data_IF_156782189044
#
_entry.id   IF_156782189044
#
_cell.length_a   1.000
_cell.length_b   1.000
_cell.length_c   1.000
_cell.angle_alpha   90.00
_cell.angle_beta   90.00
_cell.angle_gamma   90.00
#
_symmetry.space_group_name_H-M   'P 1'
#
loop_
_entity.id
_entity.type
_entity.pdbx_description
1 polymer ?
#
# COMPACT_ATOMS: atom_id res chain seq x y z
N UNK A 1 -20.09 7.14 18.73
CA UNK A 1 -20.40 5.56 18.98
C UNK A 1 -19.76 4.31 18.29
N UNK A 2 -19.59 3.41 18.88
CA UNK A 2 -18.60 2.04 18.31
C UNK A 2 -19.59 0.82 18.17
N UNK A 3 -19.00 0.31 16.89
CA UNK A 3 -19.51 -1.17 16.42
C UNK A 3 -18.49 -2.23 17.03
N UNK A 4 -19.01 -2.94 17.80
CA UNK A 4 -18.05 -4.19 18.05
C UNK A 4 -18.44 -5.30 16.95
N UNK A 5 -17.03 -5.88 16.35
CA UNK A 5 -17.66 -7.08 15.43
C UNK A 5 -16.81 -8.36 16.09
N UNK A 6 -17.64 -9.27 16.90
CA UNK A 6 -16.70 -10.10 17.01
C UNK A 6 -16.46 -11.48 15.80
N UNK A 7 -15.21 -11.96 15.91
CA UNK A 7 -15.09 -13.36 15.22
C UNK A 7 -14.37 -14.40 15.89
N UNK A 8 -14.43 -15.43 15.09
CA UNK A 8 -13.73 -17.05 15.36
C UNK A 8 -12.46 -16.54 15.93
N UNK A 9 -11.32 -15.59 15.71
CA UNK A 9 -10.06 -15.46 16.30
C UNK A 9 -10.00 -14.19 17.14
N UNK A 10 -10.23 -12.99 16.88
CA UNK A 10 -10.40 -11.96 17.70
C UNK A 10 -11.60 -11.36 17.22
N UNK A 11 -11.69 -9.58 17.88
CA UNK A 11 -12.62 -8.59 17.56
C UNK A 11 -11.91 -7.75 17.21
N UNK A 12 -13.00 -6.79 16.28
CA UNK A 12 -12.75 -5.69 16.10
C UNK A 12 -13.39 -4.41 16.70
N UNK A 13 -12.99 -3.73 17.31
CA UNK A 13 -13.71 -2.24 17.41
C UNK A 13 -13.73 -1.61 16.13
N UNK A 14 -15.03 -0.73 15.64
CA UNK A 14 -15.52 0.06 14.41
C UNK A 14 -15.80 1.84 15.15
N UNK A 15 -15.05 2.36 14.89
CA UNK A 15 -15.23 3.36 15.61
C UNK A 15 -16.19 4.64 14.46
N UNK A 16 -17.32 3.97 14.12
CA UNK A 16 -18.27 4.17 13.37
C UNK A 16 -19.84 3.15 14.20
N UNK A 17 -20.83 4.31 14.03
CA UNK A 17 -22.21 3.54 14.49
C UNK A 17 -22.81 2.54 13.11
N UNK A 18 -23.59 1.65 13.37
CA UNK A 18 -24.06 0.62 12.54
C UNK A 18 -24.42 1.17 11.54
N UNK A 19 -25.41 2.21 11.70
CA UNK A 19 -26.05 2.71 10.54
C UNK A 19 -25.25 3.21 9.71
N UNK A 20 -24.01 3.94 9.71
CA UNK A 20 -22.92 4.02 8.67
C UNK A 20 -21.73 3.47 8.45
N UNK A 21 -22.05 1.98 8.91
CA UNK A 21 -20.75 0.71 8.43
C UNK A 21 -21.47 0.42 7.25
N UNK A 22 -21.14 0.51 5.90
CA UNK A 22 -21.51 -0.32 4.90
C UNK A 22 -21.12 -1.87 4.89
N UNK A 23 -22.39 -2.63 4.55
CA UNK A 23 -22.63 -3.92 4.20
C UNK A 23 -20.47 -4.30 3.98
N UNK A 24 -20.38 -4.23 3.03
CA UNK A 24 -19.06 -4.72 2.09
C UNK A 24 -18.24 -4.20 3.53
N UNK A 25 -18.46 -3.17 3.93
CA UNK A 25 -17.19 -3.07 4.73
C UNK A 25 -17.33 -4.19 6.15
N UNK A 26 -18.51 -3.96 6.47
CA UNK A 26 -18.20 -5.37 7.40
C UNK A 26 -18.75 -6.45 7.61
N UNK A 27 -18.63 -7.28 5.76
CA UNK A 27 -18.48 -8.53 6.01
C UNK A 27 -16.74 -8.61 5.43
N UNK A 28 -16.12 -7.72 4.77
CA UNK A 28 -14.87 -7.64 4.86
C UNK A 28 -13.91 -7.48 6.24
N UNK A 29 -14.54 -6.97 7.29
CA UNK A 29 -14.11 -6.59 8.44
C UNK A 29 -14.76 -8.24 9.30
N UNK A 30 -15.40 -8.61 9.14
CA UNK A 30 -16.04 -9.92 10.00
C UNK A 30 -15.10 -11.16 8.99
N UNK A 31 -14.83 -11.42 8.12
CA UNK A 31 -14.14 -12.33 7.44
C UNK A 31 -12.34 -12.33 7.99
N UNK A 32 -11.95 -10.94 8.26
CA UNK A 32 -10.60 -10.84 9.45
C UNK A 32 -10.83 -11.59 10.17
N UNK A 33 -11.76 -10.77 11.51
CA UNK A 33 -11.57 -11.11 12.86
C UNK A 33 -12.26 -12.73 12.78
N UNK A 34 -12.62 -13.52 11.76
CA UNK A 34 -13.04 -14.58 11.34
C UNK A 34 -11.10 -15.37 11.29
N UNK A 35 -10.36 -14.76 10.56
CA UNK A 35 -9.50 -15.70 9.90
C UNK A 35 -8.07 -15.61 11.04
N UNK A 36 -7.48 -16.97 11.22
CA UNK A 36 -6.31 -17.54 11.89
C UNK A 36 -5.37 -16.66 11.84
N UNK A 37 -5.16 -15.87 11.06
CA UNK A 37 -4.09 -14.17 11.08
C UNK A 37 -3.90 -13.02 11.63
N UNK A 38 -5.34 -12.93 12.42
CA UNK A 38 -5.71 -12.06 12.93
C UNK A 38 -5.42 -12.42 14.36
N UNK A 39 -4.60 -12.44 15.77
CA UNK A 39 -4.56 -12.88 16.71
C UNK A 39 -4.66 -11.67 17.82
N UNK A 40 -4.83 -10.70 16.89
CA UNK A 40 -4.47 -9.60 18.06
C UNK A 40 -5.83 -8.27 17.92
N UNK A 41 -6.50 -7.63 18.87
CA UNK A 41 -7.72 -6.42 18.64
C UNK A 41 -7.36 -5.80 17.37
N UNK A 42 -8.78 -5.70 16.27
CA UNK A 42 -8.46 -4.77 15.60
C UNK A 42 -9.30 -3.38 16.05
N UNK A 43 -8.38 -3.04 15.21
CA UNK A 43 -9.50 -0.84 15.14
C UNK A 43 -9.69 -0.69 14.20
N UNK A 44 -10.81 -0.21 13.55
CA UNK A 44 -11.27 0.19 11.99
C UNK A 44 -11.70 1.84 12.54
N UNK A 45 -10.63 2.72 11.62
CA UNK A 45 -10.93 3.94 11.74
C UNK A 45 -12.15 4.27 10.86
N UNK A 46 -12.75 5.34 11.47
CA UNK A 46 -14.13 5.81 10.96
C UNK A 46 -14.17 6.34 9.33
N UNK A 47 -12.82 6.57 8.48
CA UNK A 47 -12.81 6.72 7.08
C UNK A 47 -12.87 5.34 6.25
N UNK A 48 -13.46 4.30 7.31
CA UNK A 48 -12.94 2.88 6.80
C UNK A 48 -13.97 3.13 5.44
N UNK A 49 -13.41 2.14 4.43
CA UNK A 49 -14.65 1.71 3.01
C UNK A 49 -13.91 0.07 2.65
N UNK A 50 -14.63 -0.49 2.20
CA UNK A 50 -13.89 -1.41 1.24
C UNK A 50 -12.15 -1.05 0.55
N UNK A 51 -11.62 -2.20 0.78
CA UNK A 51 -9.82 -1.84 -0.18
C UNK A 51 -9.69 -3.31 -0.18
N UNK A 52 -8.50 -3.53 -1.24
CA UNK A 52 -8.28 -4.26 -2.00
C UNK A 52 -7.28 -5.22 -0.69
N UNK A 53 -7.62 -6.97 -0.63
CA UNK A 53 -7.43 -7.58 0.40
C UNK A 53 -7.60 -6.92 1.96
N UNK A 54 -7.61 -6.04 1.97
CA UNK A 54 -7.96 -5.40 3.88
C UNK A 54 -8.28 -4.31 3.38
N UNK A 55 -9.34 -3.56 4.94
CA UNK A 55 -10.46 -2.47 4.75
C UNK A 55 -9.44 -1.25 4.95
N UNK A 56 -9.79 -0.24 4.06
CA UNK A 56 -9.05 1.03 4.46
C UNK A 56 -9.30 1.49 6.00
N UNK A 57 -8.43 1.74 7.02
CA UNK A 57 -8.65 2.57 7.87
C UNK A 57 -8.83 1.32 8.95
N UNK A 58 -7.62 0.05 8.75
CA UNK A 58 -7.79 -1.00 9.12
C UNK A 58 -6.35 -0.79 10.17
N UNK A 59 -6.32 -0.60 11.60
CA UNK A 59 -5.03 -1.13 12.64
C UNK A 59 -5.13 -2.67 13.66
N UNK A 60 -3.81 -2.81 13.54
CA UNK A 60 -3.98 -4.31 14.81
C UNK A 60 -2.59 -4.30 14.58
N UNK A 61 -2.03 -4.77 16.27
CA UNK A 61 -0.96 -4.75 16.53
C UNK A 61 0.13 -6.07 15.56
N UNK A 62 1.18 -5.79 15.48
CA UNK A 62 2.11 -7.25 14.60
C UNK A 62 2.23 -8.26 15.71
N UNK A 63 1.48 -9.10 14.77
CA UNK A 63 1.90 -10.72 15.59
C UNK A 63 2.92 -11.81 14.57
N UNK A 64 3.20 -12.76 14.96
CA UNK A 64 4.05 -13.73 14.26
C UNK A 64 3.25 -14.00 12.98
N UNK A 65 2.40 -14.15 12.64
CA UNK A 65 1.58 -13.99 11.34
C UNK A 65 1.10 -12.81 10.75
N UNK A 66 1.78 -12.60 9.49
CA UNK A 66 2.29 -11.37 8.53
C UNK A 66 1.41 -11.62 7.21
N UNK A 67 0.23 -11.15 7.10
CA UNK A 67 -0.63 -10.53 5.80
C UNK A 67 -0.10 -9.68 4.93
N UNK A 68 0.75 -9.93 3.92
CA UNK A 68 1.15 -8.63 3.41
C UNK A 68 0.00 -7.68 2.65
N UNK A 69 -1.24 -8.39 1.94
CA UNK A 69 -2.50 -7.02 1.53
C UNK A 69 -2.88 -6.20 2.45
N UNK A 70 -2.76 -7.13 3.90
CA UNK A 70 -3.04 -5.59 5.33
C UNK A 70 -2.61 -4.60 4.74
N UNK A 71 -1.53 -4.44 4.25
CA UNK A 71 -0.79 -3.21 4.65
C UNK A 71 -0.97 -2.51 3.06
N UNK A 72 -1.24 -3.27 2.40
CA UNK A 72 -1.79 -2.76 0.85
C UNK A 72 -0.51 -2.79 -0.39
N UNK A 73 -0.65 -2.77 -1.43
CA UNK A 73 0.03 -2.98 -2.51
C UNK A 73 0.90 -1.43 -2.58
N UNK A 74 0.37 0.06 -2.29
CA UNK A 74 1.13 1.39 -1.88
C UNK A 74 2.22 1.25 -0.52
N UNK A 75 2.95 0.37 -0.10
CA UNK A 75 3.62 -0.02 0.88
C UNK A 75 4.27 1.58 1.15
N UNK A 76 4.31 2.24 2.10
CA UNK A 76 4.76 3.70 2.66
C UNK A 76 3.87 4.62 2.44
N UNK A 77 2.33 4.61 1.40
CA UNK A 77 2.30 5.68 0.81
C UNK A 77 1.64 6.72 2.39
N UNK A 78 1.21 7.86 2.17
CA UNK A 78 1.32 8.45 2.66
C UNK A 78 1.69 10.32 2.36
N UNK A 79 1.87 11.04 3.49
CA UNK A 79 2.14 12.74 3.22
C UNK A 79 3.06 13.14 3.87
N UNK A 80 4.08 14.04 3.59
CA UNK A 80 4.98 14.77 3.69
C UNK A 80 4.16 16.50 3.21
N UNK A 81 4.40 17.18 4.32
CA UNK A 81 4.08 18.55 4.25
C UNK A 81 5.49 19.66 4.22
N UNK A 82 5.75 20.15 3.68
CA UNK A 82 6.96 21.18 4.39
C UNK A 82 6.55 22.70 4.35
N UNK A 83 6.56 23.37 5.49
CA UNK A 83 6.74 24.96 5.65
C UNK A 83 7.65 25.41 4.42
N UNK A 84 6.97 26.47 3.80
CA UNK A 84 8.05 27.22 2.89
C UNK A 84 8.29 28.49 4.18
N UNK A 85 9.81 28.70 3.47
CA UNK A 85 10.05 29.71 4.68
C UNK A 85 9.91 31.48 4.71
N UNK A 86 8.78 31.38 2.66
CA UNK A 86 8.47 32.67 2.80
C UNK A 86 7.44 32.35 1.60
N UNK A 87 6.14 32.73 1.20
CA UNK A 87 5.29 32.91 0.00
C UNK A 87 6.35 33.15 -0.85
N UNK A 88 6.30 31.82 -2.34
CA UNK A 88 6.87 32.32 -3.31
C UNK A 88 6.96 33.58 -4.35
N UNK A 89 7.38 34.08 -4.77
CA UNK A 89 7.67 35.46 -5.26
C UNK A 89 7.10 34.71 -7.15
N UNK A 90 5.82 34.09 -7.15
CA UNK A 90 5.59 33.76 -8.12
C UNK A 90 4.07 33.60 -8.82
N UNK A 91 3.14 34.13 -9.62
CA UNK A 91 1.98 33.77 -9.79
C UNK A 91 1.49 32.20 -9.79
N UNK A 92 0.25 31.85 -9.72
CA UNK A 92 0.04 30.79 -9.56
C UNK A 92 0.10 29.83 -10.43
N UNK A 93 -0.15 30.22 -11.88
CA UNK A 93 0.38 28.87 -12.92
C UNK A 93 1.53 28.86 -13.00
N UNK A 94 2.64 29.88 -12.81
CA UNK A 94 4.04 29.82 -12.79
C UNK A 94 4.81 28.43 -11.76
N UNK A 95 3.97 28.96 -10.65
CA UNK A 95 4.21 27.73 -9.42
C UNK A 95 3.46 26.07 -10.00
N UNK A 96 2.73 26.35 -10.21
CA UNK A 96 2.08 24.89 -11.12
C UNK A 96 2.99 24.70 -12.51
N UNK A 97 2.75 25.58 -13.18
CA UNK A 97 4.02 25.15 -14.64
C UNK A 97 5.75 24.45 -13.75
N UNK A 98 5.86 25.33 -12.81
CA UNK A 98 7.68 24.96 -12.51
C UNK A 98 6.81 23.47 -11.49
N UNK A 99 6.15 23.41 -10.59
CA UNK A 99 5.87 21.85 -10.28
C UNK A 99 5.83 21.18 -11.37
N UNK A 100 5.37 21.04 -11.86
CA UNK A 100 5.21 20.17 -12.96
C UNK A 100 6.06 19.75 -14.46
N UNK A 101 7.22 20.78 -14.34
CA UNK A 101 8.59 20.35 -15.06
C UNK A 101 9.07 19.96 -14.26
N UNK A 102 9.33 19.99 -13.26
CA UNK A 102 10.02 19.65 -11.96
C UNK A 102 10.14 18.01 -11.70
N UNK A 103 8.22 17.73 -11.53
CA UNK A 103 8.31 16.28 -10.97
C UNK A 103 7.46 15.79 -11.80
N UNK A 104 7.76 14.19 -12.28
CA UNK A 104 7.08 13.89 -13.13
C UNK A 104 5.62 12.85 -12.23
N UNK A 105 4.65 12.93 -13.12
CA UNK A 105 3.55 13.29 -12.67
C UNK A 105 2.96 11.42 -13.57
N UNK A 106 2.03 10.76 -12.80
CA UNK A 106 1.64 9.43 -13.43
C UNK A 106 2.01 8.59 -14.33
N UNK A 107 2.85 8.17 -15.21
CA UNK A 107 3.55 7.03 -15.87
C UNK A 107 5.41 7.39 -15.72
N UNK A 108 5.18 8.86 -15.40
CA UNK A 108 6.47 8.87 -16.23
C UNK A 108 7.54 9.26 -15.05
N UNK A 109 9.08 9.30 -14.89
CA UNK A 109 9.94 9.46 -14.35
C UNK A 109 11.07 9.89 -14.84
N UNK A 110 11.70 10.30 -13.72
CA UNK A 110 12.88 11.06 -14.28
C UNK A 110 13.62 10.28 -14.90
N UNK A 111 14.54 11.41 -16.35
CA UNK A 111 16.18 10.69 -16.62
C UNK A 111 17.56 10.43 -16.12
N UNK A 112 17.97 9.56 -16.36
CA UNK A 112 19.36 9.39 -16.32
C UNK A 112 19.86 9.34 -14.75
N UNK A 113 19.06 8.82 -13.54
CA UNK A 113 19.37 9.07 -12.34
C UNK A 113 19.45 10.08 -11.66
N UNK A 114 18.91 10.85 -11.55
CA UNK A 114 18.73 11.74 -11.40
C UNK A 114 18.87 12.24 -9.83
N UNK A 115 18.47 11.31 -9.02
CA UNK A 115 19.06 11.00 -7.56
C UNK A 115 19.70 9.74 -7.80
N UNK A 116 20.61 10.10 -6.75
CA UNK A 116 21.83 8.78 -6.85
C UNK A 116 22.06 8.12 -6.02
N UNK A 117 21.31 7.23 -5.52
CA UNK A 117 20.94 6.07 -4.51
C UNK A 117 21.81 5.74 -3.93
N UNK A 118 22.56 5.20 -4.57
CA UNK A 118 23.97 4.46 -3.83
C UNK A 118 24.87 5.55 -2.98
N UNK A 119 24.52 6.63 -3.14
CA UNK A 119 25.59 7.51 -2.18
C UNK A 119 24.58 8.59 -1.04
N UNK A 120 22.97 8.92 -1.86
CA UNK A 120 22.04 9.49 -1.25
C UNK A 120 21.17 8.61 -0.20
N UNK A 121 20.60 7.53 -0.51
CA UNK A 121 19.50 7.14 -0.13
C UNK A 121 19.94 6.86 1.52
N UNK A 122 19.24 6.65 2.09
CA UNK A 122 19.49 6.71 3.88
C UNK A 122 19.41 5.34 4.55
N UNK A 123 20.62 4.03 3.94
CA UNK A 123 20.81 3.12 4.33
C UNK A 123 20.80 2.89 5.72
N UNK A 124 21.45 3.44 6.42
CA UNK A 124 21.40 3.29 7.92
C UNK A 124 20.32 3.38 8.41
N UNK A 125 19.52 4.45 8.28
CA UNK A 125 18.72 4.86 8.98
C UNK A 125 17.49 3.45 8.49
N UNK A 126 17.64 2.84 7.32
CA UNK A 126 17.03 1.60 6.95
C UNK A 126 17.00 0.49 7.52
N UNK A 127 18.09 0.33 7.99
CA UNK A 127 19.10 -0.93 8.62
C UNK A 127 18.36 -0.41 10.34
N UNK A 128 18.22 0.59 10.96
CA UNK A 128 17.94 1.18 11.97
C UNK A 128 16.20 0.51 12.19
N UNK A 129 15.43 0.73 11.08
CA UNK A 129 14.13 0.27 10.98
C UNK A 129 14.43 -1.86 11.74
N UNK A 130 15.10 -2.30 11.18
CA UNK A 130 14.94 -3.59 11.37
C UNK A 130 15.10 -3.79 12.70
N UNK A 131 16.61 -3.09 13.30
CA UNK A 131 17.37 -3.57 14.61
C UNK A 131 16.24 -2.54 15.73
N UNK A 132 15.38 -1.96 15.49
CA UNK A 132 14.53 -1.56 16.25
C UNK A 132 13.01 -2.82 16.22
N UNK A 133 13.06 -3.53 15.03
CA UNK A 133 11.95 -4.78 15.19
C UNK A 133 12.67 -6.03 15.87
N UNK A 134 13.69 -5.95 15.70
CA UNK A 134 15.12 -6.99 16.33
C UNK A 134 14.28 -6.72 17.95
N UNK A 135 14.38 -5.86 18.49
CA UNK A 135 14.61 -5.41 19.91
C UNK A 135 12.90 -5.98 20.52
N UNK A 136 12.24 -6.16 19.54
CA UNK A 136 10.78 -7.08 19.89
C UNK A 136 10.88 -8.76 19.51
N UNK A 137 11.99 -8.96 18.60
CA UNK A 137 11.93 -10.43 18.76
C UNK A 137 12.30 -11.06 19.76
N UNK A 138 11.53 -12.40 19.49
CA UNK A 138 12.51 -13.53 20.18
C UNK A 138 13.67 -14.05 19.64
N UNK A 139 13.18 -14.44 18.51
CA UNK A 139 14.41 -14.48 17.41
C UNK A 139 15.36 -13.92 16.85
N UNK A 140 16.47 -13.45 17.14
CA UNK A 140 17.15 -12.84 15.85
C UNK A 140 17.20 -12.62 14.60
N UNK A 141 16.72 -11.75 13.96
CA UNK A 141 16.77 -11.80 12.42
C UNK A 141 18.53 -11.56 11.71
N UNK A 142 18.72 -12.90 10.40
CA UNK A 142 19.99 -12.23 10.18
C UNK A 142 20.01 -11.34 9.17
N UNK A 143 20.25 -10.55 9.53
CA UNK A 143 20.36 -9.62 8.27
C UNK A 143 21.39 -8.60 9.17
N UNK A 144 22.62 -8.02 7.72
CA UNK A 144 23.79 -7.50 8.02
C UNK A 144 23.17 -5.97 7.75
N UNK A 145 22.11 -5.28 6.55
CA UNK A 145 21.60 -4.23 6.50
C UNK A 145 21.17 -3.83 5.16
N UNK A 146 21.25 -2.63 4.99
CA UNK A 146 20.74 -2.18 3.78
C UNK A 146 21.95 -1.21 2.90
N UNK A 147 22.34 -1.64 1.25
CA UNK A 147 23.11 -1.33 0.83
C UNK A 147 22.53 -1.21 -0.62
N UNK A 148 23.32 -0.71 -1.50
CA UNK A 148 23.08 -0.85 -3.00
C UNK A 148 23.06 -2.13 -3.58
N UNK A 149 24.05 -3.18 -3.13
CA UNK A 149 23.88 -5.10 -3.54
C UNK A 149 22.10 -5.04 -3.21
N UNK A 150 22.10 -4.80 -1.83
CA UNK A 150 20.67 -5.21 -1.20
C UNK A 150 19.40 -4.82 -2.31
N UNK A 151 19.55 -3.77 -2.47
CA UNK A 151 18.47 -2.99 -3.04
C UNK A 151 18.35 -3.37 -4.50
N UNK A 152 19.55 -3.96 -5.35
CA UNK A 152 19.47 -5.01 -6.82
C UNK A 152 19.10 -6.13 -6.33
N UNK A 153 19.33 -7.25 -5.73
CA UNK A 153 18.46 -8.14 -4.86
C UNK A 153 17.15 -7.67 -4.69
N UNK A 154 16.89 -6.82 -4.43
CA UNK A 154 15.12 -6.72 -4.32
C UNK A 154 14.40 -5.97 -5.22
N UNK A 155 15.12 -5.75 -6.23
CA UNK A 155 14.66 -5.56 -7.99
C UNK A 155 14.81 -6.79 -8.24
N UNK A 156 15.44 -7.54 -8.40
CA UNK A 156 15.55 -8.91 -9.20
C UNK A 156 14.25 -9.59 -8.61
N UNK A 157 14.57 -10.02 -7.16
CA UNK A 157 13.21 -10.82 -6.22
C UNK A 157 11.81 -10.34 -6.81
N UNK A 158 11.57 -8.91 -6.57
CA UNK A 158 10.19 -8.48 -6.97
C UNK A 158 10.09 -8.35 -8.19
N UNK A 159 10.77 -8.64 -9.22
CA UNK A 159 10.79 -8.53 -10.58
C UNK A 159 11.04 -7.21 -11.20
N UNK A 160 11.53 -5.80 -10.59
CA UNK A 160 11.44 -4.78 -11.02
C UNK A 160 12.43 -4.40 -11.95
N UNK A 161 12.35 -3.40 -12.83
CA UNK A 161 13.84 -2.76 -13.54
C UNK A 161 14.30 -2.20 -12.68
N UNK A 162 15.58 -2.08 -12.38
CA UNK A 162 16.46 -1.45 -11.16
C UNK A 162 16.17 0.09 -12.10
N UNK A 163 16.64 0.02 -13.26
CA UNK A 163 16.48 2.17 -14.24
C UNK A 163 15.28 2.26 -13.44
N UNK A 164 14.20 1.86 -13.64
CA UNK A 164 12.89 1.97 -13.58
C UNK A 164 12.66 2.26 -12.12
N UNK A 165 13.20 1.56 -11.14
CA UNK A 165 13.19 2.02 -10.03
C UNK A 165 13.64 3.18 -9.28
N UNK A 166 15.28 3.55 -9.56
CA UNK A 166 15.88 4.72 -9.39
C UNK A 166 15.45 6.24 -9.93
N UNK A 167 15.16 5.98 -11.22
CA UNK A 167 14.38 6.75 -12.14
C UNK A 167 12.41 7.61 -11.82
N UNK A 168 12.18 6.53 -10.56
CA UNK A 168 10.99 6.28 -9.95
C UNK A 168 11.52 7.43 -8.63
N UNK A 169 12.75 7.66 -8.24
CA UNK A 169 12.73 8.32 -6.95
C UNK A 169 12.59 9.96 -7.07
N UNK A 170 11.76 10.65 -6.65
CA UNK A 170 11.34 12.37 -7.05
C UNK A 170 10.10 12.29 -7.80
N UNK A 171 9.28 11.34 -7.81
CA UNK A 171 8.04 11.36 -8.67
C UNK A 171 6.70 11.24 -8.21
N UNK A 172 5.62 11.78 -8.29
CA UNK A 172 4.12 12.11 -7.61
C UNK A 172 3.40 10.65 -7.83
N UNK A 173 4.10 9.90 -9.80
CA UNK A 173 3.02 8.89 -9.51
C UNK A 173 1.25 9.53 -9.69
N UNK A 174 0.50 8.40 -9.78
CA UNK A 174 -0.92 9.31 -10.40
C UNK A 174 -2.17 8.19 -9.12
N UNK A 175 -3.59 8.16 -9.78
CA UNK A 175 -4.37 8.10 -8.66
C UNK A 175 -4.76 9.16 -7.79
N UNK A 176 -4.53 8.67 -6.22
CA UNK A 176 -5.66 9.55 -5.62
C UNK A 176 -4.00 10.78 -5.00
N UNK A 177 -2.30 10.52 -5.76
CA UNK A 177 -1.65 11.07 -5.21
C UNK A 177 -1.79 12.38 -6.05
N UNK A 178 -1.01 13.53 -5.17
CA UNK A 178 -1.05 15.15 -5.50
C UNK A 178 0.08 15.86 -4.73
N UNK A 179 0.33 17.41 -5.01
CA UNK A 179 0.55 18.23 -4.49
C UNK A 179 -0.05 19.22 -4.58
N UNK A 180 0.15 19.53 -3.27
CA UNK A 180 -0.80 20.93 -3.03
C UNK A 180 -0.14 22.06 -2.31
N UNK A 181 -0.33 23.27 -3.23
CA UNK A 181 0.32 24.84 -2.31
C UNK A 181 -0.80 25.38 -1.47
N UNK A 182 -0.50 25.20 -0.09
CA UNK A 182 -1.89 25.80 0.48
C UNK A 182 -1.15 27.37 1.57
N UNK A 183 -2.14 27.50 1.81
CA UNK A 183 -1.61 28.65 3.07
C UNK A 183 -2.39 28.49 4.14
N UNK A 184 -1.68 28.62 5.46
CA UNK A 184 -2.73 28.24 6.82
C UNK A 184 -3.56 29.14 7.19
N UNK A 185 -4.69 29.34 7.25
CA UNK A 185 -5.27 30.01 7.97
C UNK A 185 -5.11 30.90 9.07
N UNK A 186 -4.86 29.91 10.08
CA UNK A 186 -4.47 30.66 11.22
C UNK A 186 -2.87 31.55 11.05
N UNK A 187 -2.20 31.13 10.78
CA UNK A 187 -0.78 31.25 10.77
C UNK A 187 -0.55 32.17 9.15
N UNK A 188 -1.09 32.29 8.11
CA UNK A 188 -0.66 32.93 7.16
C UNK A 188 0.33 32.22 6.77
N UNK A 189 0.86 30.78 7.14
CA UNK A 189 2.28 29.96 6.82
C UNK A 189 1.76 29.70 5.67
N UNK A 190 3.05 29.22 4.26
CA UNK A 190 2.84 28.50 3.51
C UNK A 190 3.25 27.16 3.25
N UNK A 191 2.73 26.00 3.11
CA UNK A 191 3.25 24.67 2.83
C UNK A 191 3.07 24.15 1.49
N UNK A 192 3.65 23.05 1.27
CA UNK A 192 3.85 22.51 0.35
C UNK A 192 3.18 20.44 0.89
N UNK A 193 2.09 20.19 0.35
CA UNK A 193 2.03 19.23 0.68
C UNK A 193 2.02 17.67 -0.17
N UNK A 194 2.31 16.93 -0.30
CA UNK A 194 2.62 15.69 -0.73
C UNK A 194 2.01 14.38 -0.66
N UNK A 195 1.37 13.95 -1.53
CA UNK A 195 0.67 12.89 -1.25
C UNK A 195 1.20 11.72 -2.34
N UNK A 196 2.34 10.52 -2.14
CA UNK A 196 3.32 9.73 -2.74
C UNK A 196 2.94 8.48 -1.44
N UNK A 197 3.26 7.27 -2.26
CA UNK A 197 4.24 6.35 -1.72
C UNK A 197 5.14 5.74 -2.92
N UNK A 198 5.60 4.03 -2.57
CA UNK A 198 6.63 3.61 -3.12
C UNK A 198 6.66 2.99 -4.43
N UNK A 199 5.80 4.10 -5.33
CA UNK A 199 5.72 3.85 -6.60
C UNK A 199 5.97 2.24 -6.92
N UNK A 200 6.26 1.65 -8.30
CA UNK A 200 5.42 0.35 -8.89
C UNK A 200 6.80 -0.46 -7.73
N UNK A 201 7.68 0.05 -6.94
CA UNK A 201 8.35 -1.07 -6.50
C UNK A 201 7.60 -1.77 -5.17
N UNK A 202 6.92 -0.75 -4.36
CA UNK A 202 6.22 -1.22 -3.45
C UNK A 202 5.30 -2.30 -3.75
N UNK A 203 4.69 -2.01 -4.71
CA UNK A 203 3.41 -2.74 -5.13
C UNK A 203 3.89 -4.30 -5.21
N UNK A 204 4.85 -4.20 -6.69
CA UNK A 204 5.61 -5.35 -6.73
C UNK A 204 6.39 -6.26 -5.40
N UNK A 205 6.69 -5.66 -4.34
CA UNK A 205 7.36 -6.59 -3.43
C UNK A 205 5.93 -7.05 -2.32
N UNK A 206 4.98 -5.91 -2.38
CA UNK A 206 3.78 -6.94 -1.87
C UNK A 206 3.13 -7.45 -2.59
N UNK A 207 3.08 -8.23 -4.03
CA UNK A 207 2.67 -8.72 -4.99
C UNK A 207 3.74 -10.29 -4.47
N UNK A 208 4.70 -9.92 -4.63
CA UNK A 208 5.65 -10.74 -4.26
C UNK A 208 6.04 -11.66 -3.46
N UNK A 209 5.60 -10.98 -1.66
CA UNK A 209 5.50 -11.73 -0.47
C UNK A 209 4.01 -12.29 -0.75
N UNK A 210 3.15 -11.59 -1.10
CA UNK A 210 1.58 -12.47 -1.09
C UNK A 210 1.89 -13.33 -2.32
N UNK A 211 2.09 -13.46 -3.29
CA UNK A 211 2.40 -14.81 -4.06
C UNK A 211 3.06 -15.86 -2.72
N UNK A 212 4.46 -15.56 -2.56
CA UNK A 212 4.87 -16.44 -1.78
C UNK A 212 3.55 -16.86 -0.76
N UNK A 213 2.98 -16.03 -0.03
CA UNK A 213 2.16 -16.71 1.54
C UNK A 213 1.23 -17.43 0.71
N UNK A 214 0.42 -17.68 -0.62
CA UNK A 214 -0.30 -18.30 -1.06
C UNK A 214 0.21 -19.44 -1.76
N UNK A 215 1.54 -19.51 -2.03
CA UNK A 215 1.97 -20.43 -2.52
C UNK A 215 2.81 -21.15 -1.13
N UNK A 216 3.16 -20.94 -0.30
CA UNK A 216 3.42 -21.60 0.88
C UNK A 216 1.69 -21.90 2.05
N UNK A 217 1.01 -21.45 1.39
CA UNK A 217 -0.25 -22.27 2.25
C UNK A 217 -0.45 -23.10 1.38
N UNK A 218 -0.85 -23.07 0.01
CA UNK A 218 -0.73 -23.75 -0.58
C UNK A 218 -0.11 -25.39 -0.16
N UNK A 219 1.30 -24.95 -0.34
CA UNK A 219 2.00 -26.75 0.06
C UNK A 219 1.60 -26.74 1.38
N UNK A 220 0.97 -26.00 2.78
CA UNK A 220 0.77 -26.82 3.50
C UNK A 220 -0.98 -27.39 3.76
N UNK A 221 -1.86 -26.40 3.04
CA UNK A 221 -3.29 -27.34 2.91
C UNK A 221 -3.21 -27.66 1.56
N UNK A 222 -2.75 -28.14 0.84
CA UNK A 222 -2.59 -29.22 -0.31
C UNK A 222 -2.84 -30.61 0.62
N UNK A 223 -3.72 -31.59 -0.14
CA UNK A 223 -3.47 -32.79 0.25
C UNK A 223 -2.04 -33.27 -0.34
N UNK A 224 -1.57 -34.76 -0.04
CA UNK A 224 -0.54 -35.24 -1.58
C UNK A 224 -1.18 -35.86 -2.58
N UNK A 225 -0.38 -35.70 -3.88
CA UNK A 225 -1.24 -36.16 -4.88
C UNK A 225 -1.24 -37.53 -4.50
N UNK A 226 -2.00 -38.78 -5.03
CA UNK A 226 -2.20 -39.97 -4.72
C UNK A 226 -2.66 -40.25 -6.24
N UNK A 227 -2.10 -41.69 -6.43
CA UNK A 227 -1.55 -42.66 -7.50
C UNK A 227 -3.24 -42.54 -8.18
N UNK A 228 -4.43 -42.15 -7.65
CA UNK A 228 -5.79 -41.87 -8.15
C UNK A 228 -6.07 -40.75 -9.00
N UNK A 229 -5.42 -39.99 -8.72
CA UNK A 229 -5.32 -38.52 -9.35
C UNK A 229 -4.43 -38.48 -10.54
N UNK A 230 -3.27 -39.29 -10.63
CA UNK A 230 -2.33 -39.64 -12.28
C UNK A 230 -3.91 -40.06 -13.09
N UNK A 231 -3.40 -39.22 -14.34
CA UNK A 231 -4.42 -39.90 -15.21
C UNK A 231 -4.44 -41.52 -16.02
N UNK A 232 -5.23 -42.20 -16.54
CA UNK A 232 -5.21 -43.62 -16.56
C UNK A 232 -4.41 -44.13 -17.20
N UNK A 233 -4.26 -42.92 -18.61
CA UNK A 233 -2.93 -43.58 -19.38
C UNK A 233 -1.56 -43.63 -19.12
N UNK A 234 -1.15 -42.28 -17.90
CA UNK A 234 -0.25 -42.71 -17.18
C UNK A 234 0.45 -43.49 -16.31
N UNK A 235 -0.81 -43.82 -15.39
CA UNK A 235 -0.83 -44.95 -14.72
C UNK A 235 -0.16 -46.26 -14.95
N UNK A 236 -1.20 -46.65 -16.34
CA UNK A 236 -1.03 -47.57 -16.61
C UNK A 236 0.17 -47.83 -17.34
N UNK A 237 1.29 -46.66 -17.97
CA UNK A 237 2.58 -46.89 -18.06
C UNK A 237 3.64 -46.80 -17.24
N UNK A 238 3.31 -46.79 -16.02
CA UNK A 238 4.16 -47.42 -14.40
C UNK A 238 4.28 -45.94 -13.95
N UNK A 239 3.70 -44.53 -14.49
CA UNK A 239 3.46 -43.51 -13.93
C UNK A 239 3.44 -43.48 -12.46
N UNK A 240 3.88 -42.60 -11.11
CA UNK A 240 2.90 -42.65 -9.89
C UNK A 240 2.77 -41.39 -9.78
N UNK A 241 2.08 -40.86 -8.90
CA UNK A 241 2.18 -39.36 -8.31
C UNK A 241 3.82 -38.86 -8.05
N UNK A 242 4.37 -40.04 -7.34
CA UNK A 242 5.61 -39.19 -6.76
C UNK A 242 6.62 -39.46 -7.88
N UNK A 243 6.35 -39.64 -9.02
CA UNK A 243 6.94 -39.44 -10.10
C UNK A 243 6.69 -37.99 -11.22
N UNK A 244 5.50 -37.55 -10.62
CA UNK A 244 4.91 -36.59 -11.24
C UNK A 244 5.45 -34.62 -10.92
N UNK A 245 5.19 -35.31 -9.36
CA UNK A 245 5.48 -34.07 -8.13
C UNK A 245 6.43 -33.86 -7.82
N UNK A 246 6.73 -32.77 -7.35
CA UNK A 246 8.36 -32.41 -6.09
C UNK A 246 8.25 -33.54 -5.16
N UNK A 247 9.53 -32.94 -4.12
CA UNK A 247 9.63 -33.71 -3.08
C UNK A 247 8.42 -34.37 -2.08
N UNK A 248 7.65 -32.78 -1.55
CA UNK A 248 6.68 -32.98 -1.08
C UNK A 248 5.00 -33.63 -1.33
N UNK A 249 5.19 -34.11 -2.65
CA UNK A 249 4.31 -34.76 -3.33
C UNK A 249 2.76 -34.08 -3.55
N UNK A 250 2.69 -32.81 -3.28
CA UNK A 250 1.80 -31.85 -3.54
C UNK A 250 1.15 -31.50 -4.89
N UNK A 251 2.46 -30.65 -5.61
CA UNK A 251 2.31 -30.44 -6.55
C UNK A 251 2.71 -30.80 -8.06
N UNK A 252 2.11 -30.98 -8.95
CA UNK A 252 2.72 -31.59 -10.04
C UNK A 252 3.56 -30.73 -10.53
N UNK A 253 4.97 -31.17 -10.89
CA UNK A 253 6.19 -30.59 -11.51
C UNK A 253 6.38 -30.85 -12.44
N UNK A 254 6.22 -29.85 -13.41
CA UNK A 254 5.73 -29.81 -14.91
C UNK A 254 7.12 -30.50 -15.81
N UNK A 255 8.24 -29.79 -15.05
CA UNK A 255 9.72 -30.16 -16.04
C UNK A 255 9.79 -32.01 -15.70
N UNK A 256 9.06 -32.40 -14.36
CA UNK A 256 9.26 -34.20 -13.83
C UNK A 256 8.22 -34.62 -15.17
N UNK A 257 7.15 -34.01 -14.92
CA UNK A 257 5.91 -34.38 -16.23
C UNK A 257 6.84 -34.77 -16.97
N UNK A 258 7.32 -33.82 -17.74
CA UNK A 258 7.72 -33.78 -19.20
C UNK A 258 8.57 -34.49 -19.40
N UNK A 259 9.34 -34.99 -18.39
CA UNK A 259 10.95 -35.76 -18.27
C UNK A 259 9.99 -37.57 -18.45
N UNK A 260 8.81 -37.66 -17.91
CA UNK A 260 7.91 -38.63 -17.72
C UNK A 260 7.84 -39.30 -19.19
N UNK A 261 6.91 -38.21 -19.13
CA UNK A 261 6.43 -38.34 -20.96
C UNK A 261 7.25 -38.39 -21.88
N UNK A 262 8.04 -38.09 -22.38
CA UNK A 262 9.14 -37.77 -23.34
C UNK A 262 10.29 -39.16 -22.89
N UNK A 263 10.31 -39.79 -21.97
CA UNK A 263 11.01 -41.24 -21.54
C UNK A 263 9.99 -42.34 -21.77
N UNK A 264 8.66 -42.26 -21.90
CA UNK A 264 7.51 -43.45 -21.41
C UNK A 264 6.79 -43.27 -23.19
N UNK A 265 6.21 -42.11 -23.66
CA UNK A 265 5.11 -41.77 -24.46
C UNK A 265 6.07 -41.50 -25.83
N UNK A 266 5.89 -42.06 -27.32
CA UNK A 266 6.32 -41.45 -28.17
C UNK A 266 5.64 -40.93 -28.85
N UNK A 267 5.83 -39.68 -30.37
CA UNK A 267 4.88 -38.69 -30.92
C UNK A 267 4.08 -37.98 -30.57
N UNK A 268 2.79 -37.69 -30.62
CA UNK A 268 1.86 -36.90 -30.63
C UNK A 268 1.45 -37.33 -29.00
N UNK A 269 1.37 -38.62 -28.54
CA UNK A 269 0.92 -38.91 -27.48
C UNK A 269 2.10 -38.31 -25.92
N UNK A 270 2.84 -38.05 -26.28
CA UNK A 270 3.57 -37.29 -25.42
C UNK A 270 2.73 -35.70 -25.22
N UNK A 271 2.41 -35.51 -26.04
CA UNK A 271 1.86 -33.54 -25.51
C UNK A 271 0.33 -33.97 -25.22
N UNK A 272 -0.31 -35.13 -26.11
CA UNK A 272 -1.63 -35.63 -25.34
C UNK A 272 -1.66 -35.97 -23.83
N UNK A 273 -0.04 -36.77 -23.15
CA UNK A 273 -0.26 -36.91 -21.67
C UNK A 273 -0.12 -35.16 -21.15
N UNK A 274 0.86 -34.75 -21.79
CA UNK A 274 1.14 -33.69 -21.04
C UNK A 274 0.14 -32.51 -20.64
N UNK A 275 -0.99 -32.55 -21.48
CA UNK A 275 -2.11 -31.63 -21.66
C UNK A 275 -3.28 -32.27 -20.56
N UNK A 276 -3.25 -33.78 -20.68
CA UNK A 276 -3.77 -34.74 -19.33
C UNK A 276 -3.53 -34.09 -18.06
N UNK A 277 -2.02 -34.34 -17.91
CA UNK A 277 -1.41 -33.57 -16.51
C UNK A 277 -1.82 -32.31 -16.36
N UNK A 278 -1.74 -31.21 -17.06
CA UNK A 278 -2.01 -30.26 -17.18
C UNK A 278 -3.30 -29.84 -16.71
N UNK A 279 -4.28 -30.78 -17.08
CA UNK A 279 -5.59 -30.71 -16.42
C UNK A 279 -5.80 -31.22 -15.46
N UNK A 280 -5.06 -31.76 -14.55
CA UNK A 280 -5.40 -32.57 -13.57
C UNK A 280 -4.52 -31.63 -12.48
N UNK A 281 -3.57 -30.53 -12.72
CA UNK A 281 -2.91 -29.88 -12.35
C UNK A 281 -3.31 -28.48 -12.07
N UNK A 282 -4.45 -28.26 -13.07
CA UNK A 282 -5.32 -27.37 -12.90
C UNK A 282 -6.74 -27.53 -12.51
N UNK A 283 -7.51 -28.44 -12.79
CA UNK A 283 -8.75 -28.78 -11.56
C UNK A 283 -8.32 -29.29 -10.39
N UNK A 284 -7.06 -29.43 -10.16
CA UNK A 284 -6.73 -29.12 -8.37
C UNK A 284 -6.40 -28.28 -7.87
N UNK A 285 -5.68 -27.12 -8.76
CA UNK A 285 -5.74 -25.96 -8.09
C UNK A 285 -7.42 -24.96 -8.12
N UNK A 286 -8.34 -25.40 -9.20
CA UNK A 286 -9.63 -24.78 -8.50
C UNK A 286 -10.43 -25.16 -7.47
N UNK A 287 -10.29 -26.37 -7.35
CA UNK A 287 -10.96 -27.08 -6.06
C UNK A 287 -10.44 -26.15 -4.59
N UNK A 288 -8.93 -25.91 -4.76
CA UNK A 288 -8.86 -25.51 -3.31
C UNK A 288 -8.65 -23.37 -3.42
N UNK A 289 -8.93 -23.06 -4.74
CA UNK A 289 -8.80 -21.18 -4.71
C UNK A 289 -10.42 -21.08 -5.09
N UNK A 290 -11.41 -21.76 -5.42
CA UNK A 290 -12.75 -21.00 -5.49
C UNK A 290 -13.31 -20.84 -4.15
N UNK A 291 -12.80 -21.41 -2.97
CA UNK A 291 -13.44 -21.46 -1.53
C UNK A 291 -12.73 -20.51 -0.31
N UNK A 292 -11.70 -20.17 -1.06
CA UNK A 292 -10.50 -19.32 0.19
C UNK A 292 -10.32 -18.07 -0.25
N UNK A 293 -10.37 -17.09 0.42
CA UNK A 293 -10.01 -15.67 0.05
C UNK A 293 -8.07 -15.26 0.00
N UNK A 294 -7.27 -15.78 -1.10
CA UNK A 294 -5.87 -15.78 -0.91
C UNK A 294 -5.31 -14.79 -0.99
N UNK A 295 -6.56 -13.55 -0.58
CA UNK A 295 -5.77 -12.31 0.06
C UNK A 295 -5.13 -12.03 1.33
N UNK A 296 -5.95 -13.25 1.97
CA UNK A 296 -5.67 -13.28 3.83
C UNK A 296 -4.67 -14.28 3.63
N UNK A 297 -3.83 -14.84 2.98
CA UNK A 297 -2.50 -15.86 3.19
C UNK A 297 -1.42 -14.88 4.04
N UNK A 298 -1.08 -15.36 4.71
CA UNK A 298 0.23 -15.05 5.41
C UNK A 298 1.39 -15.97 5.35
N UNK A 299 2.33 -15.19 6.13
CA UNK A 299 3.57 -15.61 6.14
C UNK A 299 4.17 -15.81 7.70
N UNK A 300 5.24 -17.09 7.89
CA UNK A 300 5.26 -17.05 9.35
C UNK A 300 7.09 -17.28 9.06
N UNK A 301 7.53 -16.87 10.21
CA UNK A 301 9.12 -17.70 10.51
C UNK A 301 10.15 -16.53 9.58
N UNK A 302 10.62 -17.71 9.14
CA UNK A 302 12.19 -16.87 7.84
C UNK A 302 11.04 -16.01 6.82
N UNK A 303 9.95 -16.16 6.57
CA UNK A 303 9.32 -15.57 5.12
C UNK A 303 8.53 -14.35 5.73
N UNK A 304 8.14 -14.26 7.33
CA UNK A 304 7.74 -13.25 7.62
C UNK A 304 8.75 -12.14 7.71
N UNK A 305 9.49 -12.49 8.41
CA UNK A 305 11.33 -11.83 8.40
C UNK A 305 11.57 -11.28 7.40
N UNK A 306 11.95 -11.81 6.02
CA UNK A 306 11.95 -11.76 4.89
C UNK A 306 11.16 -10.22 4.22
N UNK A 307 9.59 -10.32 4.53
CA UNK A 307 8.40 -9.41 4.32
C UNK A 307 9.15 -8.29 4.96
N UNK A 308 9.26 -8.17 6.04
CA UNK A 308 9.64 -7.20 7.04
C UNK A 308 10.68 -6.38 6.67
N UNK A 309 11.90 -7.30 6.17
CA UNK A 309 12.93 -6.83 5.59
C UNK A 309 12.62 -5.70 4.16
N UNK A 310 11.85 -6.39 3.35
CA UNK A 310 11.62 -5.88 1.94
C UNK A 310 10.56 -4.86 2.49
N UNK A 311 9.83 -5.06 3.43
CA UNK A 311 8.53 -3.79 3.38
C UNK A 311 9.78 -2.71 4.29
N UNK A 312 10.42 -2.92 5.07
CA UNK A 312 11.13 -1.52 5.81
C UNK A 312 11.92 -0.59 4.66
N UNK A 313 12.39 -1.53 3.49
CA UNK A 313 13.17 -0.78 2.49
C UNK A 313 11.76 0.10 2.29
N UNK A 314 11.12 -0.84 1.52
CA UNK A 314 9.69 0.01 0.79
C UNK A 314 9.42 1.59 1.33
N UNK A 315 9.20 1.49 2.53
CA UNK A 315 8.90 2.36 3.73
C UNK A 315 9.60 3.76 3.59
N UNK A 316 11.20 2.88 3.70
CA UNK A 316 12.18 4.52 3.38
C UNK A 316 12.05 4.54 2.07
N UNK A 317 12.31 4.06 0.93
CA UNK A 317 11.90 4.24 -0.36
C UNK A 317 10.66 5.49 -0.53
N UNK A 318 9.65 4.97 -0.08
CA UNK A 318 8.71 6.13 0.10
C UNK A 318 8.93 7.38 0.32
N UNK A 319 9.59 7.48 1.95
CA UNK A 319 9.41 8.08 2.76
C UNK A 319 11.05 8.92 1.65
N UNK A 320 11.98 8.65 1.40
CA UNK A 320 12.58 9.32 0.33
C UNK A 320 12.29 10.07 -0.88
N UNK A 321 11.38 9.46 -1.85
CA UNK A 321 10.61 10.24 -2.44
C UNK A 321 9.72 11.04 -2.57
N UNK A 322 9.00 11.30 -1.13
CA UNK A 322 8.48 12.26 -0.72
C UNK A 322 9.39 13.63 -0.55
N UNK A 323 10.29 13.38 0.58
CA UNK A 323 11.29 14.63 1.07
C UNK A 323 12.14 14.86 -0.19
N UNK A 324 12.64 14.20 -1.10
CA UNK A 324 13.34 14.39 -2.40
C UNK A 324 12.33 14.92 -3.24
N UNK A 325 10.96 15.08 -3.76
CA UNK A 325 9.93 16.06 -4.13
C UNK A 325 9.94 17.53 -3.28
N UNK A 326 9.61 17.25 -1.86
CA UNK A 326 9.76 18.30 -1.12
C UNK A 326 11.22 19.38 -1.64
N UNK A 327 12.32 18.67 -1.27
CA UNK A 327 13.90 19.17 -2.09
C UNK A 327 13.51 20.01 -3.43
N UNK A 328 13.17 19.28 -4.12
CA UNK A 328 12.96 19.57 -5.97
C UNK A 328 12.27 20.83 -5.94
N UNK A 329 10.85 20.76 -5.40
CA UNK A 329 10.11 21.37 -5.32
C UNK A 329 10.04 23.08 -4.48
N UNK A 330 10.92 22.95 -3.83
CA UNK A 330 11.34 24.12 -2.81
C UNK A 330 12.53 24.97 -3.81
N UNK A 331 13.55 23.97 -4.00
CA UNK A 331 14.30 24.56 -5.17
C UNK A 331 13.50 25.36 -6.26
N UNK A 332 12.69 24.54 -7.32
CA UNK A 332 12.02 24.65 -8.46
C UNK A 332 11.41 26.67 -7.89
N UNK A 333 10.86 26.14 -6.61
CA UNK A 333 9.96 27.82 -6.29
C UNK A 333 10.71 28.78 -5.63
N UNK A 334 12.34 28.63 -5.74
CA UNK A 334 13.50 29.35 -5.16
C UNK A 334 12.97 29.91 -3.51
N UNK A 335 12.70 28.95 -2.95
CA UNK A 335 12.12 29.27 -0.95
C UNK A 335 12.94 27.79 -0.41
N UNK A 336 12.88 28.13 0.80
CA UNK A 336 13.84 27.51 1.57
C UNK A 336 12.85 26.67 2.45
N UNK A 337 13.25 25.19 2.91
CA UNK A 337 12.10 24.78 3.38
C UNK A 337 12.46 25.03 5.46
N UNK A 338 11.67 25.50 5.86
CA UNK A 338 11.68 25.95 7.55
C UNK A 338 11.12 24.61 8.17
N UNK A 339 10.37 24.20 7.98
CA UNK A 339 9.65 22.77 8.69
C UNK A 339 9.17 21.60 8.15
N UNK A 340 9.53 20.75 8.55
CA UNK A 340 8.58 19.09 7.80
C UNK A 340 7.14 18.45 8.55
N UNK A 341 6.49 17.70 8.52
CA UNK A 341 5.72 16.82 8.98
C UNK A 341 5.84 15.85 8.01
N UNK A 342 5.32 14.55 8.50
CA UNK A 342 5.79 13.29 8.17
C UNK A 342 4.40 12.49 8.27
N UNK A 343 3.32 11.71 8.13
CA UNK A 343 2.54 11.49 7.95
C UNK A 343 2.58 9.90 7.31
N UNK A 344 3.22 8.83 7.23
CA UNK A 344 2.57 7.60 6.45
C UNK A 344 1.05 6.75 6.83
N UNK A 345 0.58 6.30 6.02
CA UNK A 345 -0.62 5.65 6.55
C UNK A 345 -0.83 4.07 5.59
N UNK A 346 -0.15 3.62 5.28
CA UNK A 346 -0.09 2.02 4.96
C UNK A 346 1.26 2.05 5.21
N UNK A 347 1.67 1.08 6.69
CA UNK A 347 3.08 0.62 6.75
C UNK A 347 2.66 -0.08 8.24
N UNK A 348 4.05 -1.40 8.82
CA UNK A 348 3.93 -1.90 9.75
C UNK A 348 5.18 -0.91 10.66
N UNK A 349 4.60 0.32 11.52
CA UNK A 349 5.39 0.77 12.11
C UNK A 349 6.52 0.10 13.05
N UNK A 350 7.54 0.22 13.07
CA UNK A 350 8.75 -0.43 14.27
C UNK A 350 9.17 -0.19 15.41
N UNK A 351 8.24 0.96 15.64
CA UNK A 351 8.81 1.59 16.70
C UNK A 351 7.47 1.30 17.83
N UNK A 352 6.36 1.43 17.13
CA UNK A 352 4.91 0.88 18.28
C UNK A 352 4.65 -0.40 17.60
N UNK A 353 5.02 -1.14 16.32
CA UNK A 353 4.40 -2.74 15.86
C UNK A 353 3.39 -2.37 15.67
N UNK A 354 2.63 -1.72 15.15
CA UNK A 354 1.40 -1.36 14.72
C UNK A 354 1.31 -1.64 13.07
N UNK A 355 0.46 -2.33 12.45
CA UNK A 355 -0.14 -2.69 11.08
C UNK A 355 -1.20 -1.60 10.96
N UNK A 356 -0.69 -0.66 9.67
CA UNK A 356 -1.87 0.43 9.76
C UNK A 356 -1.92 0.79 8.06
N UNK A 357 -3.23 0.21 7.50
CA UNK A 357 -3.81 0.97 6.17
C UNK A 357 -4.34 1.88 5.78
N UNK A 358 -4.61 2.27 5.40
CA UNK A 358 -5.15 3.79 5.04
C UNK A 358 -5.64 4.44 6.92
N UNK A 359 -4.90 4.11 7.65
CA UNK A 359 -4.55 4.98 9.03
C UNK A 359 -3.05 5.48 9.09
N UNK A 360 -2.98 6.85 10.16
CA UNK A 360 -1.92 7.29 10.33
C UNK A 360 -1.43 7.13 11.86
N UNK A 361 -0.27 7.60 12.14
CA UNK A 361 -0.03 7.43 13.69
C UNK A 361 0.04 8.47 14.10
N UNK A 362 -0.79 8.33 15.74
CA UNK A 362 -1.14 9.67 16.30
C UNK A 362 -0.76 9.74 17.70
N UNK A 363 0.61 9.95 17.64
CA UNK A 363 1.28 9.40 19.52
C UNK A 363 0.91 10.63 20.10
N UNK A 364 1.13 11.05 21.34
CA UNK A 364 1.01 11.95 21.72
C UNK A 364 2.19 13.15 21.94
N UNK A 365 1.06 14.46 21.31
CA UNK A 365 1.91 15.29 20.76
C UNK A 365 3.02 15.28 19.09
N UNK A 366 2.28 14.39 19.21
CA UNK A 366 2.49 14.16 17.07
C UNK A 366 1.83 14.81 16.28
N UNK A 367 2.56 16.11 15.68
CA UNK A 367 2.28 15.90 14.11
C UNK A 367 1.81 15.32 12.92
N UNK A 368 1.07 15.74 12.53
CA UNK A 368 0.52 14.80 11.80
C UNK A 368 -0.29 15.58 10.48
N UNK A 369 -0.51 15.15 9.41
CA UNK A 369 -1.41 16.28 8.21
C UNK A 369 -2.14 15.26 7.52
N UNK A 370 -3.42 15.32 7.69
CA UNK A 370 -4.53 14.86 7.23
C UNK A 370 -5.75 15.39 5.83
N UNK A 371 -5.28 15.03 4.55
CA UNK A 371 -5.94 15.43 3.38
C UNK A 371 -7.44 15.11 3.48
N UNK A 372 -8.19 16.09 2.62
CA UNK A 372 -9.26 15.91 2.37
C UNK A 372 -9.98 15.99 1.41
N UNK A 373 -9.58 16.52 0.11
CA UNK A 373 -9.78 16.59 -0.87
C UNK A 373 -9.58 17.95 -1.59
N UNK A 374 -8.85 18.32 -3.24
CA UNK A 374 -8.40 19.21 -3.92
C UNK A 374 -9.14 20.42 -3.27
N UNK A 375 -10.53 20.32 -3.80
CA UNK A 375 -10.95 21.99 -3.20
C UNK A 375 -10.68 22.26 -1.82
N UNK A 376 -10.40 21.20 -0.63
CA UNK A 376 -10.84 21.33 0.25
C UNK A 376 -9.39 21.69 1.63
N UNK A 377 -8.52 21.62 1.02
CA UNK A 377 -7.64 21.12 1.20
C UNK A 377 -6.67 20.07 2.62
N UNK A 378 -5.86 20.49 3.62
CA UNK A 378 -5.68 19.70 4.34
C UNK A 378 -5.69 20.07 5.59
N UNK A 379 -5.58 19.21 6.82
CA UNK A 379 -5.65 20.13 8.61
C UNK A 379 -4.02 19.61 8.80
N UNK A 380 -3.36 20.40 9.52
CA UNK A 380 -2.26 20.08 10.83
C UNK A 380 -2.64 20.05 11.84
N UNK A 381 -2.91 18.52 12.51
CA UNK A 381 -3.65 17.90 13.33
C UNK A 381 -2.22 17.63 14.63
N UNK A 382 -2.32 17.71 15.75
CA UNK A 382 -1.51 17.39 16.77
C UNK A 382 -2.29 15.90 17.52
N UNK A 383 -1.53 14.69 17.53
CA UNK A 383 -2.17 13.23 18.64
C UNK A 383 -2.63 13.53 19.72
N UNK A 384 -3.55 12.87 20.02
CA UNK A 384 -3.59 12.72 21.01
C UNK A 384 -3.15 11.36 21.85
N UNK A 385 -2.73 10.28 21.85
CA UNK A 385 -2.51 9.25 21.81
C UNK A 385 -3.22 8.01 22.47
N UNK A 386 -4.36 8.72 21.93
CA UNK A 386 -5.38 7.38 22.20
C UNK A 386 -4.91 6.08 22.33
N UNK A 387 -4.77 5.22 23.27
CA UNK A 387 -4.52 3.68 23.05
C UNK A 387 -5.96 2.88 22.28
N UNK A 388 -6.78 3.63 22.86
CA UNK A 388 -8.15 2.57 22.30
C UNK A 388 -8.55 2.42 20.35
N UNK A 389 -7.60 3.79 20.37
CA UNK A 389 -7.65 3.41 18.95
C UNK A 389 -5.65 3.27 18.02
N UNK A 390 -5.08 2.09 18.47
CA UNK A 390 -3.78 1.53 18.39
C UNK A 390 -2.98 3.30 18.43
N UNK A 391 -2.92 4.28 18.99
CA UNK A 391 -2.64 5.40 18.81
C UNK A 391 -2.17 5.75 17.39
N UNK A 392 -3.38 5.74 16.66
CA UNK A 392 -3.77 6.09 15.34
C UNK A 392 -4.91 7.24 14.74
N UNK A 393 -5.02 7.70 14.13
CA UNK A 393 -6.24 8.21 13.26
C UNK A 393 -6.52 7.76 11.68
N UNK A 394 -7.57 8.55 11.62
CA UNK A 394 -8.24 8.87 10.36
C UNK A 394 -7.26 9.14 9.08
N UNK A 395 -6.80 8.43 8.02
CA UNK A 395 -5.61 9.11 6.87
C UNK A 395 -6.04 10.13 6.20
N UNK A 396 -7.44 10.62 5.82
CA UNK A 396 -8.24 11.28 5.20
C UNK A 396 -9.90 11.04 5.23
N UNK A 397 -10.00 11.50 3.84
CA UNK A 397 -11.60 11.98 3.47
C UNK A 397 -12.14 10.45 3.65
N UNK A 398 -11.38 9.34 2.82
CA UNK A 398 -12.03 8.01 2.16
C UNK A 398 -12.89 8.60 0.83
N UNK A 399 -13.09 7.63 -0.41
CA UNK A 399 -13.59 8.12 -1.81
C UNK A 399 -15.16 7.76 -0.93
N UNK A 400 -16.10 8.41 -1.84
CA UNK A 400 -16.93 8.59 -1.30
C UNK A 400 -18.17 7.18 -2.20
N UNK A 401 -17.23 6.60 -3.36
CA UNK A 401 -17.24 5.78 -4.31
C UNK A 401 -16.44 5.09 -5.27
N UNK A 402 -16.85 4.35 -6.59
CA UNK A 402 -15.63 4.05 -7.24
C UNK A 402 -15.11 5.14 -8.31
N UNK A 403 -13.85 5.00 -8.77
CA UNK A 403 -13.30 5.89 -10.05
C UNK A 403 -14.57 5.75 -11.40
N UNK A 404 -15.52 4.76 -11.57
CA UNK A 404 -16.02 4.70 -12.69
C UNK A 404 -17.41 5.25 -12.70
N UNK A 405 -18.01 5.23 -10.96
CA UNK A 405 -19.14 5.94 -10.55
C UNK A 405 -19.20 7.08 -11.07
N UNK A 406 -18.12 7.81 -10.30
CA UNK A 406 -17.56 9.57 -10.52
C UNK A 406 -17.43 9.82 -11.87
N UNK A 407 -16.94 9.56 -13.03
CA UNK A 407 -16.98 9.85 -14.29
C UNK A 407 -18.39 9.51 -14.73
N UNK A 408 -19.45 8.81 -14.29
CA UNK A 408 -20.93 8.39 -14.68
C UNK A 408 -21.51 9.76 -13.97
N UNK A 409 -21.67 9.63 -12.93
CA UNK A 409 -22.02 10.61 -11.86
C UNK A 409 -21.69 12.28 -12.18
N UNK A 410 -20.44 12.61 -11.81
CA UNK A 410 -20.01 14.19 -12.08
C UNK A 410 -20.06 14.86 -13.18
N UNK A 411 -20.02 16.14 -13.47
CA UNK A 411 -19.81 16.86 -14.56
C UNK A 411 -18.86 17.70 -14.68
N UNK A 412 -18.10 18.35 -15.84
CA UNK A 412 -16.93 19.03 -15.79
C UNK A 412 -17.11 20.96 -15.08
N UNK A 413 -18.52 20.97 -15.19
CA UNK A 413 -18.84 22.09 -14.75
C UNK A 413 -19.20 22.09 -12.99
N UNK A 414 -19.51 21.12 -12.81
CA UNK A 414 -19.47 21.01 -11.08
C UNK A 414 -18.18 20.57 -10.66
N UNK A 415 -17.44 20.16 -11.32
CA UNK A 415 -16.14 20.04 -10.84
C UNK A 415 -15.28 21.57 -10.76
N UNK A 416 -15.51 22.08 -11.66
CA UNK A 416 -14.81 23.41 -11.80
C UNK A 416 -15.29 24.29 -10.81
N UNK A 417 -16.95 24.63 -10.48
CA UNK A 417 -17.28 24.97 -9.59
C UNK A 417 -17.21 24.30 -7.87
N UNK A 418 -16.65 23.16 -7.59
CA UNK A 418 -16.21 22.64 -6.46
C UNK A 418 -14.19 22.81 -6.52
N UNK A 419 -13.76 23.17 -7.33
CA UNK A 419 -11.91 24.26 -7.59
C UNK A 419 -12.54 25.75 -7.39
N UNK A 420 -13.42 26.44 -7.43
CA UNK A 420 -13.57 27.64 -7.59
C UNK A 420 -12.97 28.54 -6.18
N UNK A 421 -11.60 29.52 -6.39
CA UNK A 421 -10.18 30.01 -5.80
C UNK A 421 -9.40 29.10 -5.51
N UNK A 422 -9.13 27.88 -5.78
CA UNK A 422 -8.26 26.56 -6.29
C UNK A 422 -7.25 27.06 -7.95
N UNK A 423 -6.11 27.12 -7.63
CA UNK A 423 -5.41 26.81 -9.27
C UNK A 423 -5.38 25.51 -8.95
N UNK A 424 -5.98 24.97 -10.53
CA UNK A 424 -5.49 23.67 -10.93
C UNK A 424 -5.06 23.46 -12.43
N UNK A 425 -4.58 23.44 -13.18
CA UNK A 425 -4.50 22.81 -14.26
C UNK A 425 -4.63 21.58 -14.68
N UNK A 426 -5.30 20.21 -13.52
CA UNK A 426 -5.49 19.22 -13.32
C UNK A 426 -7.17 19.04 -13.31
N UNK A 427 -7.85 20.31 -13.54
CA UNK A 427 -9.35 20.02 -13.77
C UNK A 427 -9.26 19.86 -15.04
N UNK A 428 -9.73 18.29 -15.66
CA UNK A 428 -10.45 18.02 -16.62
C UNK A 428 -10.71 16.81 -16.49
N UNK A 429 -11.41 16.13 -17.71
CA UNK A 429 -11.89 14.79 -17.77
C UNK A 429 -11.22 14.01 -17.82
N UNK A 430 -9.95 13.83 -17.48
CA UNK A 430 -9.31 12.48 -17.18
C UNK A 430 -9.45 12.89 -15.86
N UNK A 431 -9.50 13.74 -14.93
CA UNK A 431 -9.27 13.79 -13.70
C UNK A 431 -10.82 13.97 -12.63
N UNK A 432 -11.59 14.01 -13.21
CA UNK A 432 -12.90 13.81 -12.74
C UNK A 432 -13.51 12.90 -12.00
N UNK A 433 -12.64 11.90 -12.13
CA UNK A 433 -12.66 10.94 -10.79
C UNK A 433 -12.31 11.04 -9.71
N UNK A 434 -11.45 12.41 -9.57
CA UNK A 434 -10.90 12.75 -8.44
C UNK A 434 -11.16 14.15 -8.33
N UNK A 435 -12.32 14.22 -8.37
CA UNK A 435 -12.96 15.80 -8.39
C UNK A 435 -13.13 15.73 -6.36
N UNK A 436 -13.28 16.69 -6.30
CA UNK A 436 -13.97 17.25 -4.52
C UNK A 436 -14.68 16.49 -4.25
N UNK A 437 -16.03 16.16 -5.21
CA UNK A 437 -17.18 15.47 -5.22
C UNK A 437 -17.20 13.87 -5.11
N UNK A 438 -16.10 13.17 -5.19
CA UNK A 438 -15.86 12.17 -4.97
C UNK A 438 -15.36 11.29 -3.83
N UNK A 439 -15.07 12.40 -2.74
CA UNK A 439 -14.87 11.87 -1.86
C UNK A 439 -15.72 12.47 -0.61
N UNK A 440 -15.38 11.75 0.78
CA UNK A 440 -16.41 11.84 1.63
C UNK A 440 -16.60 13.68 2.52
N UNK A 441 -17.91 14.09 2.99
CA UNK A 441 -17.34 15.20 3.47
C UNK A 441 -16.50 15.91 4.41
N UNK A 442 -15.73 16.97 4.00
CA UNK A 442 -14.96 17.13 5.51
C UNK A 442 -15.06 17.39 6.64
N UNK A 443 -16.49 17.98 7.30
CA UNK A 443 -17.37 18.01 8.26
C UNK A 443 -17.26 16.59 9.07
N UNK A 444 -17.85 15.36 8.35
CA UNK A 444 -17.17 14.04 8.88
C UNK A 444 -16.10 13.73 8.99
N UNK A 445 -14.46 14.08 8.32
CA UNK A 445 -13.36 13.81 8.77
C UNK A 445 -13.25 14.39 10.49
N UNK A 446 -13.49 16.00 10.40
CA UNK A 446 -13.34 16.49 11.17
C UNK A 446 -13.81 15.77 12.83
N UNK A 447 -15.34 15.31 12.49
CA UNK A 447 -15.80 14.51 13.59
C UNK A 447 -14.78 13.65 14.27
N UNK A 448 -13.99 13.14 12.94
CA UNK A 448 -13.61 11.62 13.45
C UNK A 448 -12.06 12.19 13.51
N UNK A 449 -11.52 12.97 13.11
CA UNK A 449 -10.53 13.22 14.16
C UNK A 449 -10.44 13.43 15.26
N UNK A 450 -11.27 14.30 15.81
CA UNK A 450 -11.79 14.26 17.95
C UNK A 450 -10.92 13.54 19.16
N UNK A 451 -11.43 12.28 18.46
CA UNK A 451 -10.81 10.93 19.58
C UNK A 451 -9.13 10.90 19.58
N UNK A 452 -8.73 11.08 18.33
CA UNK A 452 -7.48 10.48 17.81
C UNK A 452 -6.36 12.20 17.95
N UNK A 453 -6.80 13.48 17.82
CA UNK A 453 -6.05 14.60 17.23
C UNK A 453 -6.93 15.80 17.65
N UNK A 454 -6.18 16.81 17.91
CA UNK A 454 -6.47 18.49 17.93
C UNK A 454 -6.16 18.92 16.90
N UNK A 455 -6.93 19.47 15.58
CA UNK A 455 -6.45 20.51 14.88
C UNK A 455 -5.97 21.81 15.10
N UNK A 456 -4.53 21.70 14.52
CA UNK A 456 -3.93 23.06 14.76
C UNK A 456 -4.12 24.48 13.85
N UNK A 457 -4.01 23.76 12.80
CA UNK A 457 -4.34 24.59 11.29
C UNK A 457 -4.85 24.06 10.56
N UNK A 458 -6.05 24.81 9.27
CA UNK A 458 -6.03 24.65 8.63
C UNK A 458 -5.36 24.98 7.27
N UNK A 459 -4.86 24.25 6.17
CA UNK A 459 -4.67 24.37 5.32
C UNK A 459 -5.10 24.71 4.07
N UNK A 460 -5.63 25.95 3.55
CA UNK A 460 -6.39 26.51 2.67
C UNK A 460 -5.78 26.42 0.92
N UNK A 461 -6.00 25.00 0.19
CA UNK A 461 -5.18 25.14 -1.07
C UNK A 461 -5.54 26.22 -1.98
N UNK A 462 -4.25 26.87 -2.21
CA UNK A 462 -3.90 27.74 -3.56
C UNK A 462 -3.60 27.16 -4.91
N UNK A 463 -3.14 25.94 -5.05
CA UNK A 463 -3.03 25.46 -5.94
C UNK A 463 -2.71 23.40 -5.72
N UNK A 464 -3.62 22.86 -7.12
CA UNK A 464 -3.61 21.27 -6.86
C UNK A 464 -3.10 20.77 -7.85
N UNK A 465 -1.74 20.15 -7.71
CA UNK A 465 -1.40 19.34 -8.57
C UNK A 465 -1.90 17.75 -8.77
N UNK A 466 -2.48 17.37 -9.55
CA UNK A 466 -2.31 15.74 -9.80
C UNK A 466 -1.87 15.14 -11.08
N UNK A 467 -1.30 14.02 -11.74
CA UNK A 467 -1.43 13.22 -12.73
C UNK A 467 -2.30 13.67 -13.59
N UNK A 468 -2.42 14.19 -14.66
CA UNK A 468 -3.38 14.38 -16.00
C UNK A 468 -3.36 12.78 -16.92
N UNK A 469 -2.33 12.29 -16.50
CA UNK A 469 -2.23 10.99 -17.54
C UNK A 469 -1.03 10.51 -17.34
#
# INVERSE_FOLDING_TARGET
MTTTIEGDYTTAEVFLDEENLEDLTREQIQEMVDHEAFTEPVRVMPDAHPGAGCVIGFTMALDDKVVPNVVGSDIGCGMFAIKLAEKPDLSKAEIDERIRETIPMGWHSHDNQAYHIGNDFPWQETTHKIDRLQESLTERIDFEGYDLEYFKELCERAQVDLNKAINQMGTLGGGNHFIEIAEAEQTGEWWAVFHSGSRALGNAVAEHWQDTATERRNETTIPQLTDEDVPDEIREAGGTAAMLTGKEGRRIDMERAATFCRETFDGETIEANLNRIRQVRHDRAEQLEDDRNTHLDYLEGEAAHGYLIDMAFCQTYAWENRRYMGELVADALGVEIADSIHSPHNLIDFDDLVIRKGATRAHDGERLIVPFNMGEGSVITEGKGNSDWNRSAPHGAGREGSRTWAKDEFTMEEFENAMDGVFSTSVSEETLDESPMSYKDPALIESRLAETGEIKDRLEPVINCKADW
#
